data_IF_133330155281
#
_entry.id   IF_133330155281
#
_cell.length_a   1.000
_cell.length_b   1.000
_cell.length_c   1.000
_cell.angle_alpha   90.00
_cell.angle_beta   90.00
_cell.angle_gamma   90.00
#
_symmetry.space_group_name_H-M   'P 1'
#
loop_
_entity.id
_entity.type
_entity.pdbx_description
1 polymer ?
#
# COMPACT_ATOMS: atom_id res chain seq x y z
N UNK A 1 5.15 -15.63 -11.55
CA UNK A 1 5.17 -15.96 -10.80
C UNK A 1 4.55 -14.76 -9.45
N UNK A 2 3.89 -14.12 -10.11
CA UNK A 2 3.35 -12.82 -9.55
C UNK A 2 1.52 -12.85 -9.50
N UNK A 3 1.13 -13.49 -9.25
CA UNK A 3 -0.44 -14.13 -9.44
C UNK A 3 -1.37 -14.20 -8.09
N UNK A 4 -0.21 -14.33 -6.98
CA UNK A 4 -1.83 -14.12 -5.85
C UNK A 4 -1.74 -13.39 -5.36
N UNK A 5 -2.45 -13.04 -4.59
CA UNK A 5 -3.03 -11.88 -3.27
C UNK A 5 -2.23 -11.57 -3.03
N UNK A 6 -1.16 -12.94 -1.77
CA UNK A 6 -0.43 -12.81 -0.68
C UNK A 6 0.81 -12.07 -1.73
N UNK A 7 1.77 -12.47 -2.78
CA UNK A 7 2.49 -12.19 -3.64
C UNK A 7 2.55 -10.33 -3.68
N UNK A 8 1.72 -10.33 -4.61
CA UNK A 8 1.27 -9.17 -5.07
C UNK A 8 1.20 -8.29 -3.84
N UNK A 9 0.55 -7.93 -2.74
CA UNK A 9 0.83 -7.43 -1.63
C UNK A 9 1.68 -7.30 -0.50
N UNK A 10 2.40 -8.51 -0.65
CA UNK A 10 4.24 -8.05 0.25
C UNK A 10 4.90 -7.65 -0.99
N UNK A 11 4.80 -7.63 -2.29
CA UNK A 11 5.77 -6.64 -3.31
C UNK A 11 5.38 -5.76 -2.72
N UNK A 12 4.20 -5.00 -2.74
CA UNK A 12 3.75 -3.36 -2.60
C UNK A 12 4.41 -3.27 -1.01
N UNK A 13 4.26 -3.74 -0.26
CA UNK A 13 4.85 -3.28 0.96
C UNK A 13 6.44 -3.45 0.93
N UNK A 14 6.84 -4.22 0.81
CA UNK A 14 8.49 -4.45 0.18
C UNK A 14 8.94 -3.18 -0.80
N UNK A 15 8.27 -2.79 -1.51
CA UNK A 15 8.90 -1.81 -2.12
C UNK A 15 8.68 -0.22 -1.84
N UNK A 16 7.22 -0.23 -0.80
CA UNK A 16 6.71 1.13 -0.81
C UNK A 16 7.16 1.13 0.15
N UNK A 17 7.40 0.40 1.72
CA UNK A 17 7.97 0.84 3.01
C UNK A 17 8.54 0.16 4.05
N UNK A 18 9.46 -1.11 3.22
CA UNK A 18 10.09 -1.88 3.88
C UNK A 18 11.67 -1.57 4.83
N UNK A 19 11.99 -0.18 4.31
CA UNK A 19 12.12 0.02 5.45
C UNK A 19 11.69 1.72 6.74
N UNK A 20 9.89 1.37 6.47
CA UNK A 20 9.43 1.87 7.72
C UNK A 20 8.96 1.11 8.55
N UNK A 21 8.89 1.43 9.97
CA UNK A 21 8.17 0.63 11.00
C UNK A 21 7.23 0.15 10.11
N UNK A 22 6.46 -0.93 11.67
CA UNK A 22 5.68 -2.14 11.06
C UNK A 22 4.26 -1.19 10.82
N UNK A 23 3.63 -0.37 11.48
CA UNK A 23 2.96 0.46 11.26
C UNK A 23 2.51 0.73 10.11
N UNK A 24 3.61 1.73 9.61
CA UNK A 24 3.65 2.54 8.25
C UNK A 24 3.60 1.33 7.06
N UNK A 25 4.38 0.18 7.45
CA UNK A 25 3.82 -1.45 6.55
C UNK A 25 2.54 -1.58 6.55
N UNK A 26 1.64 -1.88 7.65
CA UNK A 26 0.38 -1.98 7.36
C UNK A 26 -0.14 -1.16 6.94
N UNK A 27 -0.47 0.39 7.22
CA UNK A 27 -0.53 1.15 6.28
C UNK A 27 -0.71 1.20 4.78
N UNK A 28 0.73 1.09 4.29
CA UNK A 28 0.50 0.61 3.09
C UNK A 28 -0.55 -0.51 2.86
N UNK A 29 -0.38 -1.81 3.56
CA UNK A 29 -1.23 -3.03 2.91
C UNK A 29 -2.92 -2.26 3.04
N UNK A 30 -3.18 -1.75 4.37
CA UNK A 30 -4.65 -1.44 4.30
C UNK A 30 -4.98 -0.43 2.56
N UNK A 31 -4.11 0.79 2.58
CA UNK A 31 -4.62 1.24 1.64
C UNK A 31 -4.73 0.47 0.40
N UNK A 32 -3.64 -0.54 0.36
CA UNK A 32 -4.09 -1.66 -0.89
C UNK A 32 -5.50 -2.01 -1.30
N UNK A 33 -6.36 -2.72 0.61
CA UNK A 33 -7.39 -3.59 0.62
C UNK A 33 -8.35 -2.47 0.37
N UNK A 34 -8.21 -1.07 1.31
CA UNK A 34 -9.52 -0.22 0.93
C UNK A 34 -9.47 -0.20 0.04
N UNK A 35 -8.38 -0.32 -1.48
CA UNK A 35 -8.52 0.05 -2.78
C UNK A 35 -10.19 -1.34 -3.60
N UNK A 36 -9.47 -2.31 -2.91
CA UNK A 36 -9.83 -3.84 -3.33
C UNK A 36 -11.43 -3.34 -3.19
N UNK A 37 -11.84 -2.66 -1.66
CA UNK A 37 -13.38 -3.14 -1.25
C UNK A 37 -14.05 -1.81 -1.87
N UNK A 38 -13.28 -0.76 -2.64
CA UNK A 38 -14.06 0.59 -3.54
C UNK A 38 -13.86 0.09 -4.79
N UNK A 39 -15.14 0.08 -5.48
CA UNK A 39 -16.08 0.51 -6.78
C UNK A 39 -15.36 1.58 -7.47
N UNK A 40 -14.15 1.93 -7.06
CA UNK A 40 -13.56 3.33 -8.26
C UNK A 40 -12.35 2.33 -8.32
N UNK A 41 -11.82 1.40 -7.71
CA UNK A 41 -10.47 0.29 -8.30
C UNK A 41 -10.78 -0.83 -8.56
N UNK A 42 -9.33 -1.57 -9.11
CA UNK A 42 -9.34 -2.96 -9.28
C UNK A 42 -9.93 -3.98 -8.20
N UNK A 43 -11.23 -4.85 -8.23
CA UNK A 43 -11.50 -5.36 -7.30
C UNK A 43 -10.48 -6.79 -6.97
N UNK A 44 -9.39 -6.57 -7.33
CA UNK A 44 -8.04 -7.61 -7.14
C UNK A 44 -7.31 -6.96 -6.37
N UNK A 45 -6.21 -7.47 -5.43
CA UNK A 45 -5.05 -7.12 -4.80
C UNK A 45 -3.89 -6.92 -5.92
N UNK A 46 -3.75 -7.80 -7.27
CA UNK A 46 -2.65 -7.54 -7.86
C UNK A 46 -3.77 -6.43 -9.11
N UNK A 47 -5.15 -6.54 -9.23
CA UNK A 47 -5.15 -5.54 -10.25
C UNK A 47 -4.68 -4.15 -9.58
N UNK A 48 -4.80 -3.65 -8.33
CA UNK A 48 -4.71 -2.93 -7.79
C UNK A 48 -3.03 -2.09 -7.69
N UNK A 49 -2.30 -3.22 -7.68
CA UNK A 49 -0.85 -3.15 -7.40
C UNK A 49 -0.16 -3.09 -8.62
N UNK A 50 -0.79 -3.69 -9.28
CA UNK A 50 -0.88 -3.16 -11.49
C UNK A 50 -1.34 -2.26 -11.96
N UNK A 51 -1.86 -1.31 -11.51
CA UNK A 51 -2.75 -0.48 -11.79
C UNK A 51 -2.19 0.66 -12.87
N UNK A 52 -2.24 1.17 -13.54
CA UNK A 52 -1.71 2.28 -14.66
C UNK A 52 -0.97 3.10 -13.90
N UNK A 53 0.05 3.09 -13.62
CA UNK A 53 0.93 4.55 -12.74
C UNK A 53 0.66 4.74 -11.25
N UNK A 54 0.01 3.46 -10.61
CA UNK A 54 -0.21 3.86 -9.22
C UNK A 54 0.74 3.36 -8.45
N UNK A 55 1.72 1.96 -9.07
CA UNK A 55 2.78 2.25 -8.15
C UNK A 55 4.28 2.62 -8.55
N UNK A 56 5.11 3.19 -8.38
CA UNK A 56 6.45 3.33 -9.32
C UNK A 56 7.10 2.20 -9.52
N UNK A 57 7.13 1.57 -8.36
CA UNK A 57 8.68 0.28 -8.64
C UNK A 57 8.03 -1.30 -9.73
N UNK A 58 6.69 -0.72 -10.00
CA UNK A 58 5.95 -1.84 -10.94
C UNK A 58 5.93 -0.90 -12.46
N UNK A 59 6.14 -0.13 -12.92
CA UNK A 59 6.22 0.64 -13.92
C UNK A 59 7.55 1.48 -14.24
N UNK A 60 9.03 1.37 -13.83
CA UNK A 60 9.72 2.43 -13.95
C UNK A 60 11.01 1.22 -14.61
N UNK A 61 10.06 -0.24 -15.05
CA UNK A 61 11.21 -1.36 -15.38
C UNK A 61 12.30 -1.78 -15.17
N UNK A 62 12.63 -1.52 -14.20
CA UNK A 62 13.19 -2.09 -12.73
C UNK A 62 12.55 -3.71 -12.62
N UNK A 63 14.04 -4.42 -11.72
CA UNK A 63 13.59 -5.71 -11.41
C UNK A 63 12.36 -5.50 -10.19
N UNK A 64 11.94 -5.79 -10.14
CA UNK A 64 10.46 -6.45 -8.79
C UNK A 64 10.61 -7.32 -7.81
N UNK A 65 12.37 -7.98 -7.90
CA UNK A 65 13.02 -8.64 -7.31
C UNK A 65 13.49 -8.10 -6.01
N UNK A 66 12.39 -8.68 -4.90
CA UNK A 66 13.59 -8.31 -3.13
C UNK A 66 14.59 -8.74 -2.93
N UNK A 67 15.77 -7.97 -2.67
CA UNK A 67 17.28 -7.89 -2.71
C UNK A 67 17.18 -8.57 -1.22
N UNK A 68 16.52 -7.79 -0.10
CA UNK A 68 16.96 -7.69 1.23
C UNK A 68 15.82 -9.09 2.02
N UNK A 69 16.14 -10.03 2.34
CA UNK A 69 15.10 -11.11 2.51
C UNK A 69 14.52 -11.14 3.79
N UNK A 70 15.02 -10.57 4.61
CA UNK A 70 14.44 -10.35 5.76
C UNK A 70 13.26 -9.27 5.92
N UNK A 71 13.37 -8.16 5.07
CA UNK A 71 12.63 -7.39 5.09
C UNK A 71 11.73 -7.84 4.06
N UNK A 72 11.57 -8.30 3.21
CA UNK A 72 11.11 -8.83 2.51
C UNK A 72 10.06 -10.29 2.85
N UNK A 73 10.41 -11.23 3.89
CA UNK A 73 9.94 -12.01 4.81
C UNK A 73 8.86 -10.82 5.93
N UNK A 74 9.79 -10.17 6.64
CA UNK A 74 8.48 -9.13 7.30
C UNK A 74 7.05 -8.44 6.06
N UNK A 75 7.67 -8.27 5.04
CA UNK A 75 6.26 -7.84 4.45
C UNK A 75 5.55 -8.93 4.08
N UNK A 76 6.29 -10.45 3.70
CA UNK A 76 5.20 -11.85 3.70
C UNK A 76 4.31 -11.79 4.35
N UNK A 77 4.83 -11.75 6.05
CA UNK A 77 4.27 -12.06 6.93
C UNK A 77 2.69 -10.68 7.18
N UNK A 78 3.45 -9.69 7.26
CA UNK A 78 2.33 -8.35 7.37
C UNK A 78 0.98 -8.91 5.83
N UNK A 79 1.35 -9.12 4.81
CA UNK A 79 0.59 -9.31 3.96
C UNK A 79 -0.41 -10.37 4.28
N UNK A 80 0.03 -11.58 4.55
CA UNK A 80 -0.13 -12.81 4.58
C UNK A 80 -1.11 -12.23 6.15
N UNK A 81 -0.96 -12.09 7.48
CA UNK A 81 -2.26 -11.17 8.54
C UNK A 81 -3.16 -10.48 7.70
N UNK A 82 -2.75 -9.51 6.99
CA UNK A 82 -3.60 -8.33 6.26
C UNK A 82 -4.78 -9.18 5.71
N UNK A 83 -4.31 -10.26 5.25
CA UNK A 83 -5.12 -11.28 4.10
C UNK A 83 -5.88 -11.96 5.10
N UNK A 84 -5.77 -12.36 6.06
CA UNK A 84 -6.94 -13.00 6.55
C UNK A 84 -7.25 -12.67 7.84
N UNK A 85 -6.32 -11.64 8.71
CA UNK A 85 -6.96 -11.51 10.23
C UNK A 85 -7.04 -9.57 9.97
N UNK A 86 -7.52 -8.71 8.79
CA UNK A 86 -7.54 -7.93 8.57
C UNK A 86 -8.15 -6.86 9.45
N UNK A 87 -9.52 -7.00 10.10
CA UNK A 87 -9.91 -6.62 11.43
C UNK A 87 -8.99 -6.16 12.39
N UNK A 88 -8.26 -6.52 12.78
CA UNK A 88 -7.20 -6.67 13.90
C UNK A 88 -5.45 -5.76 13.86
N UNK A 89 -6.06 -5.58 12.70
CA UNK A 89 -4.33 -4.64 12.10
C UNK A 89 -4.87 -3.72 11.75
N UNK A 90 -5.98 -2.06 12.25
CA UNK A 90 -6.49 -0.75 11.94
C UNK A 90 -4.73 0.26 12.00
N UNK A 91 -4.54 0.69 11.19
CA UNK A 91 -3.47 1.91 11.43
C UNK A 91 -4.10 3.36 11.02
N UNK A 92 -4.54 3.48 9.09
CA UNK A 92 -4.91 4.45 9.05
C UNK A 92 -6.21 4.27 8.59
N UNK A 93 -7.19 3.44 8.85
CA UNK A 93 -8.61 3.17 8.81
C UNK A 93 -9.21 2.87 7.66
N UNK A 94 -10.22 2.21 7.07
CA UNK A 94 -11.02 1.97 6.29
C UNK A 94 -11.24 2.97 5.11
N UNK A 95 -11.33 4.36 5.23
CA UNK A 95 -11.19 5.21 4.08
C UNK A 95 -10.21 5.94 3.75
N UNK A 96 -8.82 5.50 3.91
CA UNK A 96 -7.67 5.89 3.80
C UNK A 96 -7.44 5.44 2.34
N UNK A 97 -7.29 5.63 1.19
CA UNK A 97 -7.25 5.67 0.17
C UNK A 97 -5.80 6.14 -0.95
N UNK A 98 -5.60 6.75 -0.58
CA UNK A 98 -4.44 7.82 -0.81
C UNK A 98 -2.97 7.90 0.30
N UNK A 99 -1.83 7.76 0.01
CA UNK A 99 -0.79 8.14 0.66
C UNK A 99 0.35 9.16 -0.29
N UNK A 100 1.33 9.58 0.17
CA UNK A 100 2.54 9.68 -0.37
C UNK A 100 3.87 9.66 0.72
N UNK A 101 4.71 9.66 0.61
CA UNK A 101 6.57 10.52 1.06
C UNK A 101 6.04 11.84 1.52
N UNK A 102 6.74 11.88 2.62
CA UNK A 102 6.47 13.31 3.20
C UNK A 102 7.29 14.39 3.05
N UNK A 103 8.52 14.31 1.84
CA UNK A 103 9.43 14.91 0.98
C UNK A 103 8.87 14.68 -0.33
N UNK A 104 7.90 14.52 -0.54
CA UNK A 104 7.05 15.17 -2.00
C UNK A 104 6.35 15.76 -1.57
N UNK A 105 5.83 16.73 -2.64
CA UNK A 105 4.86 17.01 -2.74
C UNK A 105 3.84 17.03 -3.59
N UNK A 106 2.67 16.42 -3.87
CA UNK A 106 1.72 15.84 -5.19
C UNK A 106 0.61 16.90 -5.01
N UNK A 107 0.20 17.37 -6.29
CA UNK A 107 -1.09 18.42 -6.74
C UNK A 107 -2.05 18.19 -6.63
N UNK A 108 -1.96 16.51 -6.45
CA UNK A 108 -3.16 16.15 -5.50
C UNK A 108 -3.69 16.15 -4.03
N UNK A 109 -3.11 16.23 -3.18
CA UNK A 109 -2.68 15.75 -2.13
C UNK A 109 -3.87 17.10 -1.62
N UNK A 110 -3.52 18.47 -1.68
CA UNK A 110 -5.08 19.57 -1.55
C UNK A 110 -6.59 19.54 -2.08
N UNK A 111 -6.86 18.31 -2.96
CA UNK A 111 -7.99 17.84 -3.20
C UNK A 111 -8.41 16.63 -1.74
N UNK A 112 -7.70 15.76 -1.36
CA UNK A 112 -7.91 14.74 -0.54
C UNK A 112 -7.88 15.68 1.03
N UNK A 113 -8.96 14.82 1.64
CA UNK A 113 -8.58 15.35 3.44
C UNK A 113 -6.95 14.42 3.84
N UNK A 114 -6.47 14.88 4.37
CA UNK A 114 -5.79 14.67 5.13
C UNK A 114 -5.95 13.87 6.45
N UNK A 115 -5.81 12.50 6.73
CA UNK A 115 -6.18 11.46 7.99
C UNK A 115 -5.23 11.85 9.02
N UNK A 116 -3.65 10.98 8.67
CA UNK A 116 -2.66 11.39 9.97
C UNK A 116 -1.54 10.86 8.74
N UNK A 117 -0.26 11.26 9.88
CA UNK A 117 0.94 10.54 9.46
C UNK A 117 1.71 9.51 10.48
N UNK A 118 2.11 8.60 9.29
CA UNK A 118 2.69 7.37 9.76
C UNK A 118 3.98 7.18 9.46
N UNK A 119 5.04 7.09 10.04
CA UNK A 119 6.60 6.78 9.31
C UNK A 119 7.04 8.19 8.46
N UNK A 120 7.11 8.23 7.39
CA UNK A 120 7.58 9.03 6.75
C UNK A 120 6.15 9.14 5.71
N UNK A 121 5.01 8.32 6.00
CA UNK A 121 4.09 8.87 5.21
C UNK A 121 2.76 9.73 5.52
N UNK A 122 2.57 10.07 4.39
CA UNK A 122 0.78 10.97 5.57
C UNK A 122 -0.20 10.30 4.06
N UNK A 123 -1.07 9.78 4.91
CA UNK A 123 -2.56 9.50 4.27
C UNK A 123 -3.50 9.98 4.08
N UNK A 124 -4.22 9.73 3.18
CA UNK A 124 -5.02 10.58 2.94
C UNK A 124 -6.65 10.08 2.66
N UNK A 125 -8.18 10.43 2.71
CA UNK A 125 -9.16 9.77 1.86
C UNK A 125 -9.67 10.98 1.16
N UNK A 126 -10.43 10.43 0.08
CA UNK A 126 -11.25 11.01 -0.88
C UNK A 126 -12.47 10.80 -0.11
N UNK A 127 -13.06 12.60 -0.19
CA UNK A 127 -14.49 12.68 0.32
C UNK A 127 -15.47 12.60 -0.66
N UNK A 128 -14.92 12.46 -2.31
CA UNK A 128 -15.64 12.95 -3.04
C UNK A 128 -16.07 11.59 -3.69
N UNK A 129 -16.00 10.06 -3.01
CA UNK A 129 -16.21 8.70 -3.75
C UNK A 129 -16.52 8.21 -2.21
#
# INVERSE_FOLDING_TARGET
>A
MLNTALMCLALNIYHEARSEDIASQIAVAEVTLNRVESTYYPDTVCGVVKQKNQFSWYWDNKSDKPYEKDAFKVSLDIAERMLLERDYYTVVGKDATHYHASYVNPYWAKKFKRIKKVGTHIFYKDEKK
#
